data_IF_382142447540
#
_entry.id   IF_382142447540
#
_cell.length_a   1.000
_cell.length_b   1.000
_cell.length_c   1.000
_cell.angle_alpha   90.00
_cell.angle_beta   90.00
_cell.angle_gamma   90.00
#
_symmetry.space_group_name_H-M   'P 1'
#
loop_
_entity.id
_entity.type
_entity.pdbx_description
1 polymer ?
#
# COMPACT_ATOMS: atom_id res chain seq x y z
N UNK A 1 3.20 -4.63 -45.29
CA UNK A 1 3.19 -2.91 -44.95
C UNK A 1 2.48 -2.55 -44.22
N UNK A 2 2.88 -2.51 -42.39
CA UNK A 2 2.06 -2.27 -41.23
C UNK A 2 1.79 -0.65 -41.74
N UNK A 3 0.41 0.04 -41.67
CA UNK A 3 -0.01 1.41 -41.70
C UNK A 3 0.02 2.25 -40.29
N UNK A 4 1.31 3.32 -40.62
CA UNK A 4 1.56 4.16 -39.91
C UNK A 4 0.82 4.89 -38.35
N UNK A 5 -0.62 4.71 -38.79
CA UNK A 5 -1.45 4.80 -37.88
C UNK A 5 -1.67 3.81 -36.88
N UNK A 6 -1.95 2.70 -36.64
CA UNK A 6 -1.78 1.70 -36.21
C UNK A 6 -1.28 1.46 -34.53
N UNK A 7 0.25 2.33 -34.79
CA UNK A 7 1.09 2.48 -33.97
C UNK A 7 1.17 3.42 -32.94
N UNK A 8 0.34 4.75 -33.38
CA UNK A 8 -0.10 5.69 -32.62
C UNK A 8 -0.87 5.22 -31.45
N UNK A 9 -1.91 5.07 -32.17
CA UNK A 9 -3.03 4.04 -31.13
C UNK A 9 -2.76 2.98 -30.83
N UNK A 10 -1.92 1.89 -30.37
CA UNK A 10 -1.39 1.79 -29.51
C UNK A 10 -0.52 2.59 -28.50
N UNK A 11 0.53 3.43 -29.17
CA UNK A 11 1.34 4.01 -28.19
C UNK A 11 0.43 5.22 -27.41
N UNK A 12 -0.95 5.87 -27.75
CA UNK A 12 -1.89 5.72 -27.19
C UNK A 12 -3.10 5.41 -25.96
N UNK A 13 -3.01 4.08 -26.38
CA UNK A 13 -3.64 3.30 -25.52
C UNK A 13 -2.67 2.97 -24.94
N UNK A 14 -1.46 2.30 -25.05
CA UNK A 14 -0.45 2.13 -23.52
C UNK A 14 0.02 3.80 -22.43
N UNK A 15 -0.45 4.60 -23.02
CA UNK A 15 -0.11 5.85 -22.16
C UNK A 15 -1.40 6.30 -21.43
N UNK A 16 -2.32 6.03 -21.71
CA UNK A 16 -3.74 6.03 -21.42
C UNK A 16 -3.97 4.51 -20.39
N UNK A 17 -3.19 3.73 -20.93
CA UNK A 17 -3.88 2.30 -20.01
C UNK A 17 -2.90 2.42 -18.41
N UNK A 18 -1.75 2.91 -18.68
CA UNK A 18 -0.77 3.12 -17.74
C UNK A 18 -1.14 4.74 -16.86
N UNK A 19 -2.03 5.24 -17.48
CA UNK A 19 -2.67 6.99 -16.40
C UNK A 19 -3.85 6.63 -15.97
N UNK A 20 -4.62 5.66 -16.22
CA UNK A 20 -6.22 5.57 -16.28
C UNK A 20 -6.54 4.06 -15.02
N UNK A 21 -5.87 2.79 -15.59
CA UNK A 21 -5.57 1.84 -14.95
C UNK A 21 -5.14 1.24 -13.67
N UNK A 22 -4.01 2.25 -13.09
CA UNK A 22 -3.50 1.74 -12.24
C UNK A 22 -3.44 3.33 -11.24
N UNK A 23 -3.76 4.56 -11.88
CA UNK A 23 -3.62 5.95 -11.35
C UNK A 23 -4.71 6.60 -11.54
N UNK A 24 -5.96 7.01 -12.20
CA UNK A 24 -6.79 7.75 -11.87
C UNK A 24 -8.15 7.42 -11.12
N UNK A 25 -8.24 6.19 -11.97
CA UNK A 25 -9.61 5.38 -11.10
C UNK A 25 -9.04 4.65 -9.73
N UNK A 26 -8.00 4.26 -9.55
CA UNK A 26 -7.78 3.56 -7.88
C UNK A 26 -7.10 4.47 -7.02
N UNK A 27 -6.75 6.21 -7.33
CA UNK A 27 -6.78 7.54 -6.71
C UNK A 27 -8.31 8.04 -6.53
N UNK A 28 -8.82 8.13 -7.31
CA UNK A 28 -10.37 8.50 -7.26
C UNK A 28 -11.05 7.77 -5.96
N UNK A 29 -10.87 6.34 -6.35
CA UNK A 29 -11.43 5.28 -4.75
C UNK A 29 -10.33 6.03 -3.97
N UNK A 30 -8.81 5.92 -4.02
CA UNK A 30 -8.37 5.95 -2.55
C UNK A 30 -7.74 7.69 -1.88
N UNK A 31 -8.39 8.48 -2.52
CA UNK A 31 -8.11 10.28 -2.23
C UNK A 31 -9.88 10.73 -2.02
N UNK A 32 -10.60 10.11 -2.15
CA UNK A 32 -12.09 10.28 -1.63
C UNK A 32 -12.74 11.35 -2.90
N UNK A 33 -11.78 12.09 -3.40
CA UNK A 33 -12.13 13.00 -4.29
C UNK A 33 -12.46 12.61 -5.67
N UNK A 34 -14.04 12.29 -5.41
CA UNK A 34 -14.72 11.54 -6.85
C UNK A 34 -14.77 12.29 -7.83
N UNK A 35 -14.26 12.19 -9.16
CA UNK A 35 -14.91 13.18 -10.59
C UNK A 35 -15.82 14.09 -9.85
N UNK A 36 -15.53 15.33 -10.10
CA UNK A 36 -16.58 16.51 -10.38
C UNK A 36 -17.66 16.60 -11.61
N UNK A 37 -17.66 15.33 -12.12
CA UNK A 37 -18.77 15.26 -13.24
C UNK A 37 -19.57 14.13 -12.76
N UNK A 38 -21.48 14.91 -12.16
CA UNK A 38 -22.40 14.37 -11.16
C UNK A 38 -22.70 12.87 -12.15
N UNK A 39 -22.39 12.47 -13.38
CA UNK A 39 -22.63 11.42 -13.65
C UNK A 39 -21.89 10.19 -13.31
N UNK A 40 -20.65 10.28 -13.24
CA UNK A 40 -20.11 9.23 -12.27
C UNK A 40 -19.87 8.88 -10.57
N UNK A 41 -20.17 9.94 -10.32
CA UNK A 41 -20.06 9.87 -8.67
C UNK A 41 -20.88 8.60 -8.22
N UNK A 42 -22.47 9.00 -9.39
CA UNK A 42 -23.43 8.08 -8.11
C UNK A 42 -22.96 6.94 -8.18
N UNK A 43 -22.52 6.23 -9.69
CA UNK A 43 -22.88 5.26 -9.68
C UNK A 43 -21.58 4.19 -8.87
N UNK A 44 -20.79 5.07 -8.74
CA UNK A 44 -19.37 4.91 -7.86
C UNK A 44 -20.17 4.65 -6.15
N UNK A 45 -20.79 5.71 -5.90
CA UNK A 45 -21.23 5.83 -4.24
C UNK A 45 -22.10 4.42 -3.94
N UNK A 46 -22.53 4.36 -5.07
CA UNK A 46 -23.96 2.76 -4.90
C UNK A 46 -23.09 1.91 -4.92
N UNK A 47 -21.98 1.82 -5.87
CA UNK A 47 -21.23 0.68 -5.89
C UNK A 47 -20.20 0.14 -4.31
N UNK A 48 -19.69 1.21 -3.77
CA UNK A 48 -19.21 1.69 -2.55
C UNK A 48 -20.31 0.88 -1.58
N UNK A 49 -21.31 1.53 -1.63
CA UNK A 49 -22.53 1.24 -0.64
C UNK A 49 -22.82 -0.19 -0.47
N UNK A 50 -23.09 -1.06 -1.61
CA UNK A 50 -22.95 -2.42 -1.60
C UNK A 50 -21.57 -3.16 -1.38
N UNK A 51 -20.57 -2.63 -1.43
CA UNK A 51 -19.58 -3.56 -1.02
C UNK A 51 -19.36 -3.05 0.78
N UNK A 52 -19.91 -1.91 0.93
CA UNK A 52 -19.94 -1.86 2.55
C UNK A 52 -20.87 -2.45 3.32
N UNK A 53 -22.56 -2.68 3.11
CA UNK A 53 -23.49 -3.34 3.14
C UNK A 53 -23.06 -5.23 3.37
N UNK A 54 -22.45 -5.66 2.06
CA UNK A 54 -21.65 -6.83 1.46
C UNK A 54 -20.33 -7.19 2.87
N UNK A 55 -19.41 -6.11 3.15
CA UNK A 55 -18.55 -6.82 4.21
C UNK A 55 -19.62 -6.48 5.70
N UNK A 56 -20.06 -5.53 5.85
CA UNK A 56 -20.81 -5.33 7.66
C UNK A 56 -21.90 -6.99 7.40
N UNK A 57 -22.49 -7.67 6.32
CA UNK A 57 -22.92 -8.30 6.42
C UNK A 57 -22.30 -9.80 6.44
N UNK A 58 -21.14 -9.66 6.59
CA UNK A 58 -20.04 -10.65 6.59
C UNK A 58 -20.10 -10.75 8.18
N UNK A 59 -20.17 -9.49 8.76
CA UNK A 59 -19.36 -9.46 10.48
C UNK A 59 -18.22 -10.06 11.21
N UNK A 60 -17.85 -10.65 10.23
CA UNK A 60 -16.17 -10.82 10.86
C UNK A 60 -15.05 -9.53 10.84
N UNK A 61 -13.88 -10.11 12.06
CA UNK A 61 -13.68 -9.14 12.28
C UNK A 61 -12.50 -8.21 11.12
N UNK A 62 -11.60 -9.25 10.63
CA UNK A 62 -11.23 -8.26 9.12
C UNK A 62 -12.04 -7.65 8.25
N UNK A 63 -13.46 -7.99 8.28
CA UNK A 63 -14.56 -7.87 7.29
C UNK A 63 -15.14 -6.36 8.04
N UNK A 64 -15.21 -6.35 9.38
CA UNK A 64 -15.02 -4.73 9.89
C UNK A 64 -14.35 -3.61 9.50
N UNK A 65 -12.79 -4.24 9.75
CA UNK A 65 -11.91 -3.38 9.35
C UNK A 65 -12.25 -2.79 8.05
N UNK A 66 -12.20 -3.63 7.25
CA UNK A 66 -12.25 -3.41 5.84
C UNK A 66 -13.47 -2.57 5.56
N UNK A 67 -15.21 -2.66 5.88
CA UNK A 67 -16.25 -1.57 6.26
C UNK A 67 -16.01 -0.36 6.89
N UNK A 68 -14.91 -0.25 7.74
CA UNK A 68 -13.91 0.91 8.32
C UNK A 68 -13.44 1.88 7.17
N UNK A 69 -12.38 0.88 6.59
CA UNK A 69 -11.64 1.80 5.63
C UNK A 69 -12.58 2.71 4.34
N UNK A 70 -13.30 2.17 3.78
CA UNK A 70 -14.33 2.47 2.93
C UNK A 70 -15.82 3.61 3.76
N UNK A 71 -15.58 3.52 4.69
CA UNK A 71 -17.03 4.16 5.21
C UNK A 71 -16.85 5.70 5.09
N UNK A 72 -16.01 6.24 4.83
CA UNK A 72 -15.54 7.88 4.46
C UNK A 72 -15.87 7.43 3.15
N UNK A 73 -15.68 6.97 2.14
CA UNK A 73 -16.05 7.29 0.54
C UNK A 73 -17.74 6.71 0.39
N UNK A 74 -18.42 6.83 1.40
CA UNK A 74 -19.66 6.24 0.78
C UNK A 74 -20.69 7.51 0.78
N UNK A 75 -20.06 8.84 0.85
CA UNK A 75 -21.05 9.55 0.38
C UNK A 75 -21.83 10.05 2.11
N UNK A 76 -22.13 11.24 2.37
CA UNK A 76 -22.84 11.75 3.10
C UNK A 76 -24.34 11.20 3.36
N UNK A 77 -25.15 10.49 2.72
CA UNK A 77 -26.88 10.04 2.52
C UNK A 77 -26.17 8.49 3.63
N UNK A 78 -25.63 7.90 2.87
CA UNK A 78 -25.46 6.60 2.95
C UNK A 78 -24.06 6.62 4.70
N UNK A 79 -23.16 7.84 5.20
CA UNK A 79 -22.52 7.74 6.00
C UNK A 79 -23.42 8.05 7.36
N UNK A 80 -24.51 8.51 7.19
CA UNK A 80 -25.42 9.28 8.30
C UNK A 80 -25.87 8.15 8.96
N UNK A 81 -26.39 6.81 8.59
CA UNK A 81 -27.04 6.26 9.06
C UNK A 81 -25.98 5.06 9.09
N UNK A 82 -24.56 4.66 8.92
CA UNK A 82 -24.23 3.57 9.06
C UNK A 82 -22.97 3.76 10.11
N UNK A 83 -22.86 2.73 10.57
CA UNK A 83 -21.52 3.04 12.00
C UNK A 83 -20.34 3.70 11.41
N UNK A 84 -19.96 4.52 12.77
CA UNK A 84 -18.82 5.09 12.27
C UNK A 84 -17.47 4.15 11.86
N UNK A 85 -16.50 4.75 11.69
CA UNK A 85 -15.41 3.96 11.46
C UNK A 85 -14.26 3.83 12.46
N UNK A 86 -14.53 4.32 13.75
CA UNK A 86 -14.11 4.36 14.67
C UNK A 86 -14.94 2.66 15.70
N UNK A 87 -16.04 2.99 15.76
CA UNK A 87 -17.06 1.93 16.00
C UNK A 87 -16.74 0.44 15.31
N UNK A 88 -16.86 0.29 14.31
CA UNK A 88 -16.37 -0.60 13.22
C UNK A 88 -15.17 -1.48 13.64
N UNK A 89 -13.90 -0.09 13.90
CA UNK A 89 -12.85 -0.40 14.01
C UNK A 89 -12.32 -0.85 15.42
N UNK A 90 -13.03 -0.50 16.73
CA UNK A 90 -13.29 -0.71 18.00
C UNK A 90 -13.76 -2.59 18.27
N UNK A 91 -15.36 -2.23 17.37
CA UNK A 91 -15.83 -4.07 17.25
C UNK A 91 -15.05 -4.97 17.03
N UNK A 92 -14.15 -4.63 15.63
CA UNK A 92 -12.90 -5.70 15.10
C UNK A 92 -11.96 -5.99 15.93
N UNK A 93 -11.55 -4.89 16.68
CA UNK A 93 -10.54 -4.85 17.78
C UNK A 93 -10.66 -6.16 18.75
N UNK A 94 -12.21 -5.88 19.44
CA UNK A 94 -12.92 -6.45 20.31
C UNK A 94 -13.22 -7.99 20.31
N UNK A 95 -12.82 -8.59 18.93
CA UNK A 95 -13.68 -9.59 18.57
C UNK A 95 -12.57 -10.39 18.15
N UNK A 96 -11.21 -9.98 17.56
CA UNK A 96 -10.13 -10.86 17.48
C UNK A 96 -8.61 -9.67 17.97
N UNK A 97 -8.65 -10.10 19.28
CA UNK A 97 -7.93 -8.97 19.93
C UNK A 97 -6.24 -9.48 19.85
N UNK A 98 -6.08 -11.04 19.01
CA UNK A 98 -4.69 -11.26 19.37
C UNK A 98 -4.98 -11.82 17.47
N UNK A 99 -5.22 -11.12 16.22
CA UNK A 99 -5.38 -10.84 14.77
C UNK A 99 -4.45 -9.61 14.59
N UNK A 100 -3.07 -9.98 14.59
CA UNK A 100 -2.06 -8.98 13.95
C UNK A 100 -2.78 -8.21 12.83
N UNK A 101 -3.37 -8.38 11.83
CA UNK A 101 -4.00 -7.44 10.90
C UNK A 101 -4.73 -6.88 11.05
N UNK A 102 -5.81 -7.08 12.24
CA UNK A 102 -6.99 -6.43 12.88
C UNK A 102 -6.15 -5.32 13.86
N UNK A 103 -5.32 -5.40 14.67
CA UNK A 103 -4.60 -4.66 15.83
C UNK A 103 -4.06 -3.51 14.93
N UNK A 104 -3.10 -4.03 13.48
CA UNK A 104 -2.32 -3.01 12.90
C UNK A 104 -3.74 -1.87 12.92
N UNK A 105 -4.73 -2.26 11.92
CA UNK A 105 -5.31 -1.59 11.04
C UNK A 105 -5.85 -0.48 11.91
N UNK A 106 -6.44 -1.15 13.23
CA UNK A 106 -6.93 -0.36 14.37
C UNK A 106 -5.84 0.71 14.59
N UNK A 107 -4.78 0.24 15.27
CA UNK A 107 -3.52 1.17 15.54
C UNK A 107 -3.23 2.26 14.57
N UNK A 108 -3.51 1.86 13.06
CA UNK A 108 -3.33 2.67 11.76
C UNK A 108 -4.19 3.70 11.73
N UNK A 109 -5.50 3.70 11.02
CA UNK A 109 -6.43 4.34 10.93
C UNK A 109 -6.87 5.26 12.35
N UNK A 110 -7.36 4.61 13.33
CA UNK A 110 -7.55 5.36 14.47
C UNK A 110 -6.46 6.12 15.15
N UNK A 111 -5.52 5.66 14.97
CA UNK A 111 -4.16 5.88 15.33
C UNK A 111 -3.74 7.98 14.31
N UNK A 112 -3.93 7.38 13.49
CA UNK A 112 -3.38 8.27 12.14
C UNK A 112 -4.37 9.14 12.59
N UNK A 113 -5.66 8.81 12.34
CA UNK A 113 -6.86 10.21 12.77
C UNK A 113 -6.67 11.11 13.95
N UNK A 114 -6.06 10.20 14.97
CA UNK A 114 -5.86 11.02 16.47
C UNK A 114 -4.30 11.88 16.18
N UNK A 115 -3.95 11.05 15.74
CA UNK A 115 -2.45 12.05 15.77
C UNK A 115 -2.34 13.04 14.75
N UNK A 116 -3.02 13.26 13.45
CA UNK A 116 -2.78 14.38 12.91
C UNK A 116 -4.15 15.25 13.62
N UNK A 117 -5.12 15.06 14.01
CA UNK A 117 -6.33 15.68 14.09
C UNK A 117 -6.21 16.97 15.63
N UNK A 118 -5.36 16.33 16.39
CA UNK A 118 -5.30 17.28 17.68
C UNK A 118 -4.02 16.66 18.52
N UNK A 119 -3.81 17.79 19.75
CA UNK A 119 -2.86 17.59 20.43
C UNK A 119 -3.41 17.03 21.20
N UNK A 120 -4.69 16.05 21.51
CA UNK A 120 -4.93 14.86 22.28
C UNK A 120 -4.49 13.57 22.29
N UNK A 121 -4.27 13.17 23.72
CA UNK A 121 -3.92 12.13 23.96
C UNK A 121 -4.92 11.26 22.88
N UNK A 122 -4.26 9.40 22.82
CA UNK A 122 -5.01 9.48 21.93
C UNK A 122 -5.36 8.09 22.66
N UNK A 123 -7.17 7.75 21.66
CA UNK A 123 -8.28 6.91 22.44
C UNK A 123 -7.89 5.99 23.27
N UNK A 124 -8.04 5.07 24.43
CA UNK A 124 -7.46 4.00 24.69
C UNK A 124 -7.52 2.87 23.88
N UNK A 125 -8.31 2.56 23.03
CA UNK A 125 -8.43 1.44 21.90
C UNK A 125 -7.36 1.45 21.07
N UNK A 126 -6.69 2.57 20.79
CA UNK A 126 -5.55 2.93 19.69
C UNK A 126 -4.28 2.27 20.46
N UNK A 127 -4.06 2.97 21.83
CA UNK A 127 -2.89 2.54 22.67
C UNK A 127 -2.92 1.22 23.55
N UNK A 128 -4.35 0.32 23.08
CA UNK A 128 -4.52 -0.94 23.43
C UNK A 128 -3.89 -1.58 22.11
N UNK A 129 -4.30 -1.72 20.67
CA UNK A 129 -4.30 -1.71 19.61
C UNK A 129 -2.28 -1.86 19.14
N UNK A 130 -2.20 -1.10 19.60
CA UNK A 130 -0.66 -1.15 19.05
C UNK A 130 0.16 -1.53 20.30
N UNK A 131 -0.07 -1.39 21.77
CA UNK A 131 0.35 -2.33 22.71
C UNK A 131 0.30 -3.99 22.30
N UNK A 132 -1.08 -4.10 21.98
CA UNK A 132 -1.29 -5.81 21.50
C UNK A 132 -0.37 -6.13 20.52
N UNK A 133 -0.52 -5.02 19.38
CA UNK A 133 0.22 -5.26 18.24
C UNK A 133 1.51 -6.11 18.08
N UNK A 134 2.52 -4.86 19.32
CA UNK A 134 3.77 -5.25 19.88
C UNK A 134 3.85 -6.55 20.34
N UNK A 135 2.90 -7.27 21.55
CA UNK A 135 2.94 -8.38 21.91
C UNK A 135 2.93 -9.83 21.05
N UNK A 136 1.79 -9.36 19.63
CA UNK A 136 1.68 -10.49 18.88
C UNK A 136 2.69 -10.28 17.96
N UNK A 137 2.80 -9.40 16.68
CA UNK A 137 4.36 -9.25 16.35
C UNK A 137 5.39 -8.43 16.78
N UNK A 138 6.05 -8.65 17.45
CA UNK A 138 7.29 -7.93 18.00
C UNK A 138 8.78 -8.05 16.77
N UNK A 139 8.65 -9.06 16.27
CA UNK A 139 9.48 -9.01 15.07
C UNK A 139 9.71 -8.71 14.02
N UNK A 140 8.19 -7.98 13.76
CA UNK A 140 8.16 -6.92 12.36
C UNK A 140 8.67 -5.79 12.34
N UNK A 141 9.29 -5.15 11.74
CA UNK A 141 9.58 -3.63 12.28
C UNK A 141 7.98 -2.85 11.91
N UNK A 142 6.99 -2.77 10.69
CA UNK A 142 6.21 -2.50 10.78
C UNK A 142 5.30 -2.44 12.00
N UNK A 143 4.96 -3.43 12.77
CA UNK A 143 4.96 -2.74 14.76
C UNK A 143 5.14 -2.27 15.31
N UNK A 144 6.37 -1.14 14.81
CA UNK A 144 6.91 -0.48 15.73
C UNK A 144 6.77 0.79 15.06
N UNK A 145 5.97 1.16 14.02
CA UNK A 145 5.94 2.36 13.15
C UNK A 145 4.63 3.56 13.93
N UNK A 146 4.01 2.86 14.81
CA UNK A 146 3.27 3.89 15.34
C UNK A 146 3.75 4.50 17.11
N UNK A 147 4.16 3.53 17.44
CA UNK A 147 5.59 3.94 18.70
C UNK A 147 6.26 4.90 18.04
N UNK A 148 6.71 4.67 16.75
CA UNK A 148 8.10 5.79 16.30
C UNK A 148 7.26 7.02 15.90
N UNK A 149 5.90 6.96 15.63
CA UNK A 149 4.86 8.39 15.22
C UNK A 149 4.88 8.82 16.54
N UNK A 150 4.69 8.24 17.76
CA UNK A 150 4.31 8.84 18.93
C UNK A 150 5.67 9.31 19.61
N UNK A 151 6.37 8.62 19.52
CA UNK A 151 7.83 8.72 19.81
C UNK A 151 8.28 10.63 18.75
N UNK A 152 7.89 10.31 17.72
CA UNK A 152 8.08 11.76 17.01
C UNK A 152 7.34 12.64 17.36
N UNK A 153 6.03 12.66 17.97
CA UNK A 153 5.17 14.19 18.20
C UNK A 153 6.07 14.29 19.88
N UNK A 154 6.65 13.87 20.32
CA UNK A 154 7.44 14.19 21.34
C UNK A 154 8.64 14.93 21.35
N UNK A 155 9.15 14.87 20.27
CA UNK A 155 10.57 15.54 19.56
C UNK A 155 11.31 15.22 20.20
N UNK A 156 11.21 14.16 20.99
CA UNK A 156 12.30 13.01 22.23
C UNK A 156 13.75 12.60 20.99
N UNK A 157 14.55 13.29 20.67
CA UNK A 157 15.36 12.59 19.86
C UNK A 157 16.24 11.32 20.61
N UNK A 158 16.02 11.04 21.75
CA UNK A 158 16.33 9.91 22.62
C UNK A 158 15.37 8.05 22.09
N UNK A 159 14.29 8.86 22.17
CA UNK A 159 13.12 7.89 21.93
C UNK A 159 12.54 7.69 20.59
N UNK A 160 12.77 8.83 19.41
CA UNK A 160 12.80 8.22 18.34
C UNK A 160 14.12 7.23 17.64
N UNK A 161 15.35 7.55 18.37
CA UNK A 161 16.32 6.28 18.02
C UNK A 161 16.01 5.10 18.82
N UNK A 162 15.90 5.23 20.07
CA UNK A 162 15.06 3.75 20.28
C UNK A 162 14.23 2.97 19.69
N UNK A 163 13.09 3.81 18.90
CA UNK A 163 12.19 3.37 18.40
C UNK A 163 13.02 2.75 16.51
N UNK A 164 13.47 3.69 16.43
CA UNK A 164 14.64 3.36 15.02
C UNK A 164 14.98 1.95 15.53
N UNK A 165 16.04 1.93 16.34
CA UNK A 165 16.61 0.69 16.39
C UNK A 165 15.97 -0.59 16.88
N UNK A 166 14.46 -0.82 17.58
CA UNK A 166 13.46 -1.71 17.48
C UNK A 166 13.26 -2.09 16.18
N UNK A 167 13.07 -1.21 14.74
CA UNK A 167 12.62 -1.14 13.61
C UNK A 167 13.45 -1.73 13.02
N UNK A 168 14.85 -1.43 13.70
CA UNK A 168 16.18 -2.45 12.94
C UNK A 168 16.56 -3.44 12.98
N UNK A 169 16.15 -3.82 14.26
CA UNK A 169 16.38 -5.24 14.83
C UNK A 169 15.45 -6.30 14.81
N UNK A 170 14.21 -5.80 14.08
CA UNK A 170 13.35 -6.69 13.67
C UNK A 170 13.66 -8.03 12.42
N UNK A 171 13.31 -8.78 12.38
CA UNK A 171 13.55 -10.02 11.65
C UNK A 171 12.73 -9.75 10.20
N UNK A 172 11.75 -9.16 9.88
CA UNK A 172 10.89 -8.74 8.77
C UNK A 172 10.03 -7.30 8.56
N UNK A 173 9.42 -6.88 7.68
CA UNK A 173 8.96 -5.48 7.32
C UNK A 173 7.29 -5.46 6.64
N UNK A 174 6.63 -6.31 7.09
CA UNK A 174 5.14 -6.92 6.64
C UNK A 174 4.09 -6.19 6.80
N UNK A 175 3.54 -5.53 5.51
CA UNK A 175 2.73 -4.02 6.63
C UNK A 175 1.19 -4.73 5.91
N UNK A 176 0.60 -6.00 6.31
CA UNK A 176 -0.25 -7.13 6.25
C UNK A 176 -1.50 -6.75 5.18
N UNK A 177 -0.85 -6.13 4.08
CA UNK A 177 -1.63 -5.25 2.95
C UNK A 177 -1.90 -6.54 2.37
N UNK A 178 -0.73 -7.50 1.99
CA UNK A 178 -1.69 -8.43 1.03
C UNK A 178 -3.22 -10.01 1.85
N UNK A 179 -2.60 -9.60 3.41
CA UNK A 179 -4.12 -10.04 3.81
C UNK A 179 -5.34 -9.80 3.56
N UNK A 180 -5.15 -8.38 3.63
CA UNK A 180 -6.28 -7.50 3.55
C UNK A 180 -6.73 -7.48 1.83
N UNK A 181 -6.11 -7.78 0.84
CA UNK A 181 -6.28 -8.19 -0.34
C UNK A 181 -7.56 -9.41 -0.50
N UNK A 182 -6.57 -10.18 -0.17
CA UNK A 182 -7.83 -11.21 0.42
C UNK A 182 -8.83 -11.50 0.88
N UNK A 183 -9.08 -10.91 1.70
CA UNK A 183 -10.52 -10.52 2.64
C UNK A 183 -11.34 -9.56 1.63
N UNK A 184 -10.28 -8.55 1.03
CA UNK A 184 -11.46 -7.79 -0.27
C UNK A 184 -11.93 -8.82 -0.92
N UNK A 185 -11.33 -10.01 -1.98
CA UNK A 185 -11.25 -10.24 -3.03
C UNK A 185 -12.52 -11.13 -3.12
N UNK A 186 -13.35 -11.77 -1.57
CA UNK A 186 -14.40 -12.38 -1.97
C UNK A 186 -15.40 -11.71 -1.91
N UNK A 187 -15.49 -9.71 -1.82
CA UNK A 187 -16.83 -9.26 -1.57
C UNK A 187 -16.33 -8.81 -2.80
N UNK A 188 -15.33 -7.75 -3.71
CA UNK A 188 -15.35 -7.66 -4.36
C UNK A 188 -15.82 -8.22 -6.16
N UNK A 189 -15.60 -9.76 -5.66
CA UNK A 189 -15.90 -10.71 -7.07
C UNK A 189 -18.04 -10.81 -6.87
N UNK A 190 -18.28 -10.47 -5.43
CA UNK A 190 -19.70 -10.99 -5.57
C UNK A 190 -20.43 -9.70 -5.73
N UNK A 191 -19.88 -8.43 -5.32
CA UNK A 191 -20.16 -7.06 -5.71
C UNK A 191 -19.41 -6.46 -7.30
N UNK A 192 -19.57 -6.81 -8.45
CA UNK A 192 -19.00 -6.09 -9.72
C UNK A 192 -18.99 -4.79 -9.77
N UNK A 193 -18.39 -4.25 -9.83
CA UNK A 193 -17.67 -3.05 -10.44
C UNK A 193 -18.72 -2.41 -11.43
N UNK A 194 -19.71 -0.97 -11.63
CA UNK A 194 -20.12 -0.43 -12.60
C UNK A 194 -19.15 -0.62 -13.72
N UNK A 195 -19.58 -1.69 -14.76
CA UNK A 195 -18.95 -1.12 -16.59
C UNK A 195 -18.91 0.03 -16.79
N UNK A 196 -20.60 0.43 -16.84
CA UNK A 196 -20.72 1.74 -17.63
C UNK A 196 -19.90 2.68 -18.41
N UNK A 197 -18.77 2.59 -17.72
CA UNK A 197 -17.38 3.93 -18.26
C UNK A 197 -16.55 3.50 -18.21
N UNK A 198 -16.40 2.16 -18.51
CA UNK A 198 -15.25 1.09 -18.57
C UNK A 198 -14.93 1.14 -20.59
N UNK A 199 -13.69 1.64 -20.97
CA UNK A 199 -14.04 0.62 -22.54
C UNK A 199 -14.12 -0.94 -22.78
N UNK A 200 -15.15 -1.22 -23.91
CA UNK A 200 -15.46 -2.36 -24.39
C UNK A 200 -14.69 -3.05 -24.18
N UNK A 201 -13.09 -2.78 -24.43
CA UNK A 201 -11.76 -3.76 -24.46
C UNK A 201 -11.79 -4.31 -22.87
N UNK A 202 -12.52 -4.40 -22.16
CA UNK A 202 -12.43 -4.27 -20.46
C UNK A 202 -11.58 -5.38 -19.95
N UNK A 203 -11.03 -5.54 -18.99
CA UNK A 203 -10.51 -6.15 -17.98
C UNK A 203 -11.16 -7.22 -17.76
N UNK A 204 -10.72 -8.43 -17.24
CA UNK A 204 -11.42 -9.57 -16.28
C UNK A 204 -11.90 -8.96 -15.25
N UNK A 205 -13.20 -9.66 -14.54
CA UNK A 205 -13.83 -8.85 -13.27
C UNK A 205 -13.09 -9.44 -12.22
N UNK A 206 -11.99 -10.62 -12.16
CA UNK A 206 -11.12 -11.37 -11.42
C UNK A 206 -10.22 -10.10 -11.65
N UNK A 207 -9.87 -9.58 -12.18
CA UNK A 207 -8.52 -8.55 -12.47
C UNK A 207 -9.08 -7.68 -12.00
N UNK A 208 -10.41 -6.86 -12.47
CA UNK A 208 -10.86 -5.60 -11.64
C UNK A 208 -11.07 -5.73 -9.65
N UNK A 209 -11.18 -6.75 -9.58
CA UNK A 209 -11.62 -7.08 -8.34
C UNK A 209 -10.59 -6.87 -7.61
N UNK A 210 -8.99 -7.36 -7.92
CA UNK A 210 -8.06 -7.31 -7.51
C UNK A 210 -7.22 -5.93 -7.49
N UNK A 211 -7.54 -5.37 -8.72
CA UNK A 211 -6.96 -3.78 -8.52
C UNK A 211 -7.53 -3.35 -7.86
N UNK A 212 -8.96 -3.26 -7.68
CA UNK A 212 -9.61 -2.30 -7.06
C UNK A 212 -9.22 -2.60 -5.05
N UNK A 213 -8.87 -3.87 -4.76
CA UNK A 213 -8.66 -4.38 -3.58
C UNK A 213 -6.90 -3.75 -3.08
N UNK A 214 -6.17 -3.70 -4.07
CA UNK A 214 -4.88 -3.17 -3.97
C UNK A 214 -4.98 -1.46 -3.85
N UNK A 215 -6.41 -1.18 -4.59
CA UNK A 215 -6.13 0.28 -4.48
C UNK A 215 -6.42 0.71 -3.51
N UNK A 216 -7.52 0.03 -2.68
CA UNK A 216 -8.47 0.73 -1.01
C UNK A 216 -7.63 0.56 -0.40
N UNK A 217 -5.95 -0.56 -0.33
CA UNK A 217 -5.21 -0.76 0.22
C UNK A 217 -3.97 0.44 0.73
N UNK A 218 -3.93 1.02 -0.53
CA UNK A 218 -2.88 2.30 -0.49
C UNK A 218 -2.73 3.24 0.18
N UNK A 219 -3.96 3.79 0.77
CA UNK A 219 -4.04 5.13 1.53
C UNK A 219 -3.88 4.97 2.80
N UNK A 220 -3.36 3.68 3.69
CA UNK A 220 -3.92 4.32 5.34
C UNK A 220 -2.30 4.12 5.92
N UNK A 221 -1.45 3.61 4.75
CA UNK A 221 -0.06 3.64 5.12
C UNK A 221 0.66 5.27 5.15
N UNK A 222 0.65 6.01 4.48
CA UNK A 222 1.44 6.96 3.86
C UNK A 222 1.85 7.79 4.77
N UNK A 223 0.80 8.44 5.92
CA UNK A 223 1.42 9.04 6.92
C UNK A 223 2.08 8.35 8.23
N UNK A 224 2.28 7.16 8.23
CA UNK A 224 3.35 6.27 9.57
C UNK A 224 4.92 5.86 8.00
N UNK A 225 4.81 6.06 6.69
CA UNK A 225 5.86 6.34 6.05
C UNK A 225 6.72 7.16 6.26
N UNK A 226 5.92 8.45 5.88
CA UNK A 226 6.15 9.69 6.21
C UNK A 226 6.98 9.90 7.48
N UNK A 227 6.41 9.48 8.63
CA UNK A 227 6.87 9.31 9.91
C UNK A 227 8.26 8.78 10.19
N UNK A 228 8.37 7.46 9.31
CA UNK A 228 9.42 7.20 9.52
C UNK A 228 10.69 8.09 8.61
N UNK A 229 10.37 8.43 7.56
CA UNK A 229 11.52 9.50 6.49
C UNK A 229 11.51 10.30 7.46
N UNK A 230 11.09 11.28 8.33
CA UNK A 230 10.63 12.20 9.02
C UNK A 230 11.70 12.16 10.77
N UNK A 231 11.70 11.20 10.36
CA UNK A 231 12.65 10.18 11.66
C UNK A 231 13.76 10.14 10.93
N UNK A 232 14.30 10.15 9.54
CA UNK A 232 15.50 10.23 9.17
C UNK A 232 15.68 11.29 7.72
N UNK A 233 16.09 12.21 8.50
CA UNK A 233 15.83 13.74 7.60
C UNK A 233 17.39 13.66 6.83
N UNK A 234 17.09 13.65 5.42
CA UNK A 234 18.28 14.26 4.57
C UNK A 234 19.53 14.95 5.12
N UNK A 235 19.10 15.58 6.26
CA UNK A 235 20.33 16.70 6.62
C UNK A 235 21.11 15.48 7.58
N UNK A 236 21.25 14.49 7.50
CA UNK A 236 22.29 13.88 7.91
C UNK A 236 23.53 14.35 9.51
N UNK A 237 23.71 15.56 8.91
CA UNK A 237 24.83 16.19 10.17
C UNK A 237 24.44 16.40 11.13
N UNK A 238 22.74 16.73 11.01
CA UNK A 238 22.26 16.85 12.04
C UNK A 238 21.51 16.02 12.99
N UNK A 239 21.59 14.67 12.45
CA UNK A 239 21.77 13.88 13.04
C UNK A 239 22.99 13.02 14.53
N UNK A 240 22.33 12.23 15.51
CA UNK A 240 23.57 11.62 15.96
C UNK A 240 24.28 10.33 15.18
N UNK A 241 25.26 10.31 15.58
CA UNK A 241 25.89 8.86 15.16
C UNK A 241 24.95 7.97 15.05
N UNK A 242 24.17 7.48 16.43
CA UNK A 242 23.17 6.40 16.99
C UNK A 242 22.20 6.40 15.63
N UNK A 243 21.73 7.48 15.66
CA UNK A 243 20.49 7.77 14.67
C UNK A 243 20.29 7.67 13.48
N UNK A 244 21.84 7.96 13.08
CA UNK A 244 22.15 7.89 11.38
C UNK A 244 22.36 6.10 10.79
N UNK A 245 22.89 5.51 12.08
CA UNK A 245 23.08 3.86 12.46
C UNK A 245 21.69 2.85 12.19
N UNK A 246 20.78 3.57 13.15
CA UNK A 246 19.81 2.78 12.61
C UNK A 246 18.84 3.21 11.72
N UNK A 247 18.77 4.73 11.37
CA UNK A 247 18.43 4.65 10.03
C UNK A 247 18.82 4.25 9.11
N UNK A 248 19.78 3.76 8.80
CA UNK A 248 20.63 2.81 7.60
C UNK A 248 20.57 1.60 8.16
N UNK A 249 20.13 0.80 8.95
CA UNK A 249 19.67 -0.21 9.30
C UNK A 249 18.35 -0.50 8.82
N UNK A 250 17.15 0.27 9.46
CA UNK A 250 15.36 0.29 8.89
C UNK A 250 15.93 0.63 7.05
N UNK A 251 16.63 1.47 6.56
CA UNK A 251 16.28 1.54 5.36
C UNK A 251 17.02 -0.15 4.80
N UNK A 252 17.72 -0.95 5.20
CA UNK A 252 18.38 -2.20 4.69
C UNK A 252 16.99 -3.02 5.25
N UNK A 253 16.86 -3.10 6.58
CA UNK A 253 15.80 -4.00 6.49
C UNK A 253 14.02 -3.91 5.68
N UNK A 254 14.00 -2.29 5.41
CA UNK A 254 12.49 -2.29 4.41
C UNK A 254 12.81 -2.84 3.39
N UNK A 255 14.03 -2.33 2.87
CA UNK A 255 13.90 -2.52 1.23
C UNK A 255 14.59 -4.16 1.28
N UNK A 256 15.42 -4.89 1.65
CA UNK A 256 15.66 -6.55 1.83
C UNK A 256 14.66 -7.20 2.01
N UNK A 257 13.61 -6.83 2.95
CA UNK A 257 12.40 -7.57 4.02
C UNK A 257 10.90 -7.31 4.03
N UNK A 258 10.90 -6.15 3.34
CA UNK A 258 9.79 -5.54 3.08
C UNK A 258 8.80 -6.37 1.88
N UNK A 259 7.24 -6.97 1.90
CA UNK A 259 6.49 -7.88 1.15
C UNK A 259 5.94 -6.91 0.24
N UNK A 260 6.23 -5.60 -0.35
CA UNK A 260 5.81 -4.67 -0.91
C UNK A 260 6.55 -4.02 -1.56
N UNK A 261 6.29 -3.98 -2.45
CA UNK A 261 7.02 -2.94 -3.83
C UNK A 261 7.45 -1.60 -3.40
N UNK A 262 6.12 -1.03 -2.70
CA UNK A 262 6.08 0.47 -1.95
C UNK A 262 7.11 0.72 -0.67
N UNK A 263 7.06 -0.26 0.43
CA UNK A 263 7.65 -0.63 0.98
C UNK A 263 9.13 -0.68 0.97
N UNK A 264 9.13 -1.61 0.09
CA UNK A 264 10.69 -1.74 -0.47
C UNK A 264 11.48 -0.33 -1.10
N UNK A 265 10.54 0.40 -1.87
CA UNK A 265 11.11 1.89 -2.30
C UNK A 265 11.13 3.22 -1.30
N UNK A 266 10.02 2.90 -0.11
CA UNK A 266 10.87 3.35 1.06
C UNK A 266 11.85 3.32 1.83
N UNK A 267 12.49 2.19 2.16
CA UNK A 267 13.82 1.65 2.80
C UNK A 267 14.59 1.96 1.58
N UNK A 268 14.76 2.39 0.13
CA UNK A 268 15.32 2.91 -0.63
C UNK A 268 16.15 4.49 -0.27
N UNK A 269 14.60 5.06 0.01
CA UNK A 269 14.68 6.49 0.41
C UNK A 269 15.42 6.72 1.37
N UNK A 270 15.65 5.36 2.53
CA UNK A 270 16.13 5.34 3.80
C UNK A 270 18.05 5.12 3.37
N UNK A 271 17.90 4.39 2.68
CA UNK A 271 19.57 4.53 2.71
C UNK A 271 19.87 5.69 1.88
N UNK A 272 19.21 6.61 0.96
CA UNK A 272 19.68 7.57 0.34
C UNK A 272 20.08 8.70 1.17
N UNK A 273 19.17 8.82 2.14
CA UNK A 273 19.09 9.84 3.06
C UNK A 273 20.01 9.66 4.13
N UNK A 274 20.42 8.28 4.36
CA UNK A 274 20.82 7.91 5.96
C UNK A 274 22.49 8.29 5.64
N UNK A 275 22.85 8.39 4.08
CA UNK A 275 24.36 9.00 3.72
C UNK A 275 25.03 7.53 3.92
N UNK A 276 24.40 6.23 2.96
CA UNK A 276 24.99 5.55 2.47
C UNK A 276 26.18 5.44 1.34
N UNK A 277 27.40 4.79 1.38
CA UNK A 277 27.94 4.66 0.22
C UNK A 277 26.70 5.17 -1.15
N UNK A 278 26.96 5.91 -2.34
CA UNK A 278 26.22 5.95 -3.45
C UNK A 278 25.95 4.79 -4.03
N UNK A 279 26.71 3.58 -3.93
CA UNK A 279 26.80 1.89 -4.81
C UNK A 279 25.47 1.20 -4.15
N UNK A 280 25.41 1.43 -2.96
CA UNK A 280 24.25 0.82 -2.00
C UNK A 280 23.09 0.95 -2.80
N UNK A 281 22.80 2.58 -2.76
CA UNK A 281 21.44 2.66 -3.03
C UNK A 281 21.27 3.07 -4.14
N UNK A 282 22.34 3.19 -5.29
CA UNK A 282 22.32 3.33 -6.90
C UNK A 282 22.07 1.75 -7.16
N UNK A 283 22.37 0.82 -6.87
CA UNK A 283 22.15 -0.22 -6.81
C UNK A 283 20.53 -1.06 -6.25
N UNK A 284 20.40 -0.88 -5.47
CA UNK A 284 18.89 -1.07 -5.20
C UNK A 284 17.91 -0.20 -5.41
N UNK A 285 18.23 1.15 -6.00
CA UNK A 285 17.56 1.73 -6.90
C UNK A 285 17.36 0.91 -7.98
N UNK A 286 18.14 0.35 -8.76
CA UNK A 286 18.08 0.03 -10.05
C UNK A 286 17.77 -0.79 -10.12
N UNK A 287 17.84 -2.18 -9.22
CA UNK A 287 16.87 -3.22 -9.20
C UNK A 287 15.33 -3.23 -8.74
N UNK A 288 14.98 -1.78 -8.22
CA UNK A 288 13.39 -2.19 -7.69
C UNK A 288 13.05 -1.17 -9.07
N UNK A 289 13.45 -0.26 -9.22
CA UNK A 289 12.98 0.22 -10.98
C UNK A 289 12.60 -0.71 -12.19
N UNK A 290 14.05 -1.65 -12.48
CA UNK A 290 13.75 -2.73 -12.87
C UNK A 290 12.22 -3.72 -12.85
N UNK A 291 12.41 -3.84 -11.49
CA UNK A 291 11.16 -4.86 -11.41
C UNK A 291 9.75 -4.02 -11.22
N UNK A 292 9.92 -2.89 -11.41
CA UNK A 292 8.52 -2.02 -11.08
C UNK A 292 8.00 -2.42 -12.58
N UNK A 293 9.31 -1.42 -13.18
CA UNK A 293 8.66 -1.12 -15.18
C UNK A 293 8.55 -2.65 -15.66
N UNK A 294 9.77 -3.63 -15.15
CA UNK A 294 8.98 -5.11 -15.96
C UNK A 294 7.83 -6.01 -15.72
N UNK A 295 7.40 -5.86 -14.67
CA UNK A 295 6.25 -6.39 -13.40
C UNK A 295 5.29 -5.66 -13.97
N UNK A 296 5.13 -4.40 -13.96
CA UNK A 296 3.91 -3.56 -14.98
C UNK A 296 3.77 -4.38 -15.98
N UNK A 297 4.52 -4.52 -16.97
CA UNK A 297 4.67 -4.79 -18.19
C UNK A 297 3.97 -5.95 -17.88
N UNK A 298 4.48 -6.71 -17.30
CA UNK A 298 4.68 -8.47 -17.25
C UNK A 298 2.84 -8.63 -16.73
N UNK A 299 2.34 -8.01 -16.07
CA UNK A 299 0.91 -7.94 -15.55
C UNK A 299 0.24 -7.50 -15.94
N UNK A 300 0.19 -6.33 -16.87
CA UNK A 300 -0.52 -5.43 -18.13
C UNK A 300 -0.63 -6.88 -19.11
N UNK A 301 0.11 -7.53 -19.62
CA UNK A 301 0.58 -8.84 -20.44
C UNK A 301 -0.45 -9.67 -19.96
N UNK A 302 -0.66 -9.71 -18.54
CA UNK A 302 -1.81 -11.27 -18.26
C UNK A 302 -2.98 -10.48 -17.76
N UNK A 303 -3.41 -9.45 -18.20
CA UNK A 303 -4.46 -8.73 -17.64
C UNK A 303 -5.82 -8.94 -18.29
N UNK A 304 -6.16 -9.42 -19.49
CA UNK A 304 -6.41 -10.07 -20.25
C UNK A 304 -6.43 -12.07 -20.10
N UNK A 305 -5.34 -12.50 -19.75
CA UNK A 305 -5.47 -13.94 -19.71
C UNK A 305 -5.66 -14.35 -18.69
N UNK A 306 -7.15 -14.48 -18.03
CA UNK A 306 -7.74 -15.17 -16.76
C UNK A 306 -6.62 -15.81 -15.83
N UNK A 307 -6.05 -17.05 -17.23
CA UNK A 307 -5.50 -18.17 -16.45
C UNK A 307 -3.90 -18.32 -15.83
N UNK A 308 -3.47 -16.87 -16.32
CA UNK A 308 -2.56 -15.93 -16.49
C UNK A 308 -2.37 -15.16 -14.82
N UNK A 309 -3.44 -14.61 -14.83
CA UNK A 309 -3.83 -13.82 -13.63
C UNK A 309 -3.99 -14.50 -12.36
N UNK A 310 -4.85 -15.53 -12.32
CA UNK A 310 -5.12 -16.59 -11.62
C UNK A 310 -3.86 -16.90 -10.22
N UNK A 311 -2.97 -17.37 -11.55
CA UNK A 311 -1.70 -17.71 -11.61
C UNK A 311 -1.23 -16.69 -10.17
N UNK A 312 -0.83 -15.83 -11.04
CA UNK A 312 -0.41 -14.49 -10.33
C UNK A 312 -1.00 -13.73 -8.64
N UNK A 313 -2.33 -14.06 -8.80
CA UNK A 313 -3.21 -14.37 -7.49
C UNK A 313 -2.76 -15.14 -6.84
N UNK A 314 -2.46 -16.67 -7.38
CA UNK A 314 -1.75 -17.59 -6.44
C UNK A 314 -0.62 -17.55 -5.97
N UNK A 315 0.26 -17.30 -7.29
CA UNK A 315 2.02 -16.51 -6.01
C UNK A 315 1.63 -15.72 -5.02
N UNK A 316 0.67 -14.58 -5.24
CA UNK A 316 0.53 -13.20 -4.33
C UNK A 316 0.11 -14.24 -2.56
N UNK A 317 -0.89 -14.89 -2.75
CA UNK A 317 -1.09 -16.19 -1.71
C UNK A 317 -0.52 -16.71 -0.90
N UNK A 318 0.27 -17.24 -2.26
CA UNK A 318 1.42 -18.71 -1.58
C UNK A 318 2.79 -17.67 -0.63
N UNK A 319 3.05 -16.02 -1.85
CA UNK A 319 4.49 -16.07 -1.06
C UNK A 319 3.88 -14.98 0.20
N UNK A 320 2.59 -14.04 0.09
CA UNK A 320 2.27 -12.91 1.15
C UNK A 320 3.02 -11.86 0.67
N UNK A 321 3.78 -11.85 -0.82
CA UNK A 321 4.63 -10.24 -0.73
C UNK A 321 4.42 -10.01 -2.15
N UNK A 322 4.31 -9.59 -2.92
CA UNK A 322 3.85 -8.60 -3.87
C UNK A 322 5.81 -8.85 -4.99
N UNK A 323 6.75 -8.60 -4.23
CA UNK A 323 7.58 -8.90 -4.93
C UNK A 323 8.28 -10.02 -5.07
N UNK A 324 7.90 -11.23 -4.43
CA UNK A 324 8.15 -12.90 -4.72
C UNK A 324 7.57 -12.88 -6.13
N UNK A 325 5.87 -12.16 -5.86
CA UNK A 325 4.84 -13.00 -6.89
C UNK A 325 4.83 -12.22 -8.01
N UNK A 326 5.65 -10.86 -8.27
CA UNK A 326 6.51 -9.93 -9.84
C UNK A 326 7.41 -10.82 -9.86
N UNK A 327 8.79 -11.59 -9.63
CA UNK A 327 9.90 -12.23 -9.62
C UNK A 327 9.02 -13.60 -10.17
N UNK A 328 8.11 -14.16 -9.45
CA UNK A 328 7.36 -15.33 -10.01
C UNK A 328 6.66 -14.99 -11.75
N UNK A 329 6.19 -14.08 -11.68
CA UNK A 329 5.44 -13.59 -12.85
C UNK A 329 6.63 -13.31 -14.01
N UNK A 330 7.74 -12.14 -14.19
CA UNK A 330 8.89 -12.07 -14.55
C UNK A 330 9.65 -13.50 -15.25
N UNK A 331 9.99 -14.59 -14.48
CA UNK A 331 10.11 -15.71 -14.53
C UNK A 331 9.65 -16.46 -15.71
N UNK A 332 8.46 -16.61 -15.19
CA UNK A 332 7.34 -17.89 -16.23
C UNK A 332 7.56 -16.81 -17.84
N UNK A 333 8.06 -15.64 -17.49
CA UNK A 333 7.93 -15.18 -19.03
C UNK A 333 9.40 -14.77 -19.52
N UNK A 334 10.59 -15.75 -19.12
CA UNK A 334 12.17 -15.53 -19.39
C UNK A 334 12.74 -13.88 -19.12
N UNK A 335 11.88 -13.38 -18.03
CA UNK A 335 12.83 -11.94 -17.81
C UNK A 335 13.50 -12.07 -17.00
N UNK A 336 14.81 -11.40 -16.90
CA UNK A 336 15.52 -11.62 -15.94
C UNK A 336 15.29 -10.87 -14.35
N UNK A 337 15.16 -11.49 -13.31
CA UNK A 337 14.50 -10.49 -12.46
C UNK A 337 16.25 -9.21 -12.16
N UNK A 338 16.86 -9.40 -12.55
CA UNK A 338 17.78 -8.29 -12.29
C UNK A 338 18.06 -7.32 -13.49
N UNK A 339 18.19 -5.99 -13.90
CA UNK A 339 17.98 -5.36 -14.88
C UNK A 339 20.16 -5.62 -15.36
N UNK A 340 19.88 -5.99 -16.94
CA UNK A 340 20.96 -6.06 -17.30
C UNK A 340 22.01 -5.00 -17.73
N UNK A 341 23.45 -5.27 -17.31
CA UNK A 341 24.23 -4.31 -16.69
C UNK A 341 24.27 -2.96 -17.89
N UNK A 342 23.78 -2.72 -18.70
CA UNK A 342 23.75 -1.10 -19.71
C UNK A 342 22.45 -1.08 -20.02
N UNK A 343 21.48 -1.34 -18.61
CA UNK A 343 20.36 -1.03 -18.23
C UNK A 343 20.78 0.32 -17.22
N UNK A 344 19.84 1.42 -17.80
CA UNK A 344 19.39 2.53 -17.24
C UNK A 344 18.06 2.68 -17.18
N UNK A 345 17.73 3.47 -16.07
CA UNK A 345 16.26 3.80 -15.40
C UNK A 345 16.32 4.72 -16.23
N UNK A 346 15.81 4.93 -17.69
CA UNK A 346 15.19 6.15 -18.68
C UNK A 346 14.49 6.46 -17.75
N UNK A 347 14.54 8.39 -18.48
CA UNK A 347 13.71 9.28 -18.18
C UNK A 347 11.89 8.80 -18.42
N UNK A 348 12.02 7.51 -18.57
CA UNK A 348 10.30 7.05 -18.20
C UNK A 348 10.44 6.52 -16.48
N UNK A 349 11.45 6.63 -15.70
CA UNK A 349 11.12 6.26 -14.52
C UNK A 349 11.25 7.59 -13.35
N UNK A 350 11.35 8.74 -14.21
CA UNK A 350 10.54 9.65 -13.16
C UNK A 350 9.02 9.83 -13.13
N UNK A 351 8.35 8.46 -11.99
CA UNK A 351 7.05 8.64 -11.97
C UNK A 351 7.28 10.21 -10.96
N UNK A 352 6.24 10.94 -11.63
CA UNK A 352 5.87 12.52 -10.74
C UNK A 352 4.51 11.79 -9.50
N UNK A 353 4.97 12.40 -8.58
CA UNK A 353 4.66 11.96 -6.72
C UNK A 353 4.84 11.60 -5.79
N UNK A 354 5.90 11.23 -6.04
CA UNK A 354 6.86 11.05 -4.23
C UNK A 354 7.61 12.87 -4.20
N UNK A 355 7.32 13.51 -3.62
CA UNK A 355 7.66 14.66 -3.58
C UNK A 355 8.71 15.40 -4.00
N UNK A 356 8.39 16.85 -5.44
CA UNK A 356 8.89 17.97 -5.35
C UNK A 356 8.16 18.63 -4.38
#
# INVERSE_FOLDING_TARGET
MPTAGSALIRRLLTAFACVVMTWVGAFALAEGSMPAKPGVAVPMQQYLGRVFEALVARNTPRALILASIIRDKLGGDFAANAPSQAELALLAMQRAPTDAVVQWHVAMELGEVTLLAVEQPLPPGVTDAATRLLDIDPDNGVSWLVPLAVAARSKNAGDITGMLEKIASAKRFEDYAIDLVFEWLPVLRAEPFPRQDLPAAAVSDEAIALLAAEALMWSPNRNLRQNLLDACPADVQSLSMRRRDACLSVGRLVYGKANTLANRRVGIELLRVSGTDDTEYLTARRQLDWLDIQGAKALDAVVDDLAGFERFEADLRDTHSEFEAVRRLLARRGIAPAPPDDWQAGHQARMHGIGD
#
